data_IF_974193584594
#
_entry.id   IF_974193584594
#
_cell.length_a   1.000
_cell.length_b   1.000
_cell.length_c   1.000
_cell.angle_alpha   90.00
_cell.angle_beta   90.00
_cell.angle_gamma   90.00
#
_symmetry.space_group_name_H-M   'P 1'
#
loop_
_entity.id
_entity.type
_entity.pdbx_description
1 polymer ?
#
# COMPACT_ATOMS: atom_id res chain seq x y z
N UNK A 1 21.20 6.82 -0.88
CA UNK A 1 19.76 7.65 0.27
C UNK A 1 18.88 6.81 -0.81
N UNK A 2 18.04 5.82 -0.31
CA UNK A 2 16.92 5.36 -1.06
C UNK A 2 15.87 6.40 -1.03
N UNK A 3 15.14 6.61 -2.08
CA UNK A 3 13.73 7.44 -2.05
C UNK A 3 12.74 6.80 -1.50
N UNK A 4 11.65 7.48 -0.81
CA UNK A 4 10.52 7.24 0.15
C UNK A 4 9.83 5.92 -0.86
N UNK A 5 9.20 6.48 -2.07
CA UNK A 5 8.99 5.57 -3.06
C UNK A 5 9.43 4.32 -3.21
N UNK A 6 11.01 4.46 -2.90
CA UNK A 6 11.48 3.47 -3.08
C UNK A 6 11.83 2.55 -2.33
N UNK A 7 11.65 2.81 -1.05
CA UNK A 7 11.18 1.98 0.61
C UNK A 7 9.62 1.14 0.45
N UNK A 8 8.96 2.00 -0.45
CA UNK A 8 7.30 1.64 -0.79
C UNK A 8 7.04 0.18 -1.68
N UNK A 9 8.34 0.71 -2.47
CA UNK A 9 8.24 -0.44 -3.46
C UNK A 9 9.24 -1.54 -3.51
N UNK A 10 10.30 -1.64 -2.41
CA UNK A 10 11.20 -2.40 -2.15
C UNK A 10 10.58 -3.61 -0.96
N UNK A 11 9.78 -2.75 -0.28
CA UNK A 11 8.58 -3.75 0.69
C UNK A 11 7.32 -5.10 0.09
N UNK A 12 7.30 -4.80 -1.67
CA UNK A 12 6.76 -6.05 -2.30
C UNK A 12 7.72 -6.66 -2.59
N UNK A 13 9.05 -6.64 -2.92
CA UNK A 13 10.23 -7.03 -3.28
C UNK A 13 10.51 -7.90 -2.30
N UNK A 14 10.46 -8.26 -1.05
CA UNK A 14 11.22 -8.78 -0.09
C UNK A 14 10.24 -9.54 0.37
N UNK A 15 8.99 -9.80 0.27
CA UNK A 15 7.92 -11.36 0.68
C UNK A 15 8.05 -12.13 -0.15
N UNK A 16 8.78 -12.12 -1.50
CA UNK A 16 8.58 -13.26 -2.25
C UNK A 16 9.27 -14.04 -1.78
N UNK A 17 9.00 -15.40 -1.34
CA UNK A 17 9.74 -16.49 -1.50
C UNK A 17 11.04 -16.47 -1.81
N UNK A 18 11.21 -16.05 -3.31
CA UNK A 18 12.85 -15.94 -3.84
C UNK A 18 12.85 -14.20 -3.79
N UNK A 19 13.29 -13.31 -3.21
CA UNK A 19 13.72 -12.31 -3.04
C UNK A 19 14.83 -11.83 -4.26
N UNK A 20 14.02 -11.31 -5.05
CA UNK A 20 14.65 -11.01 -6.33
C UNK A 20 14.94 -9.18 -6.04
N UNK A 21 15.96 -8.74 -5.46
CA UNK A 21 16.17 -6.73 -5.23
C UNK A 21 15.79 -6.07 -6.32
N UNK A 22 16.14 -6.19 -6.94
CA UNK A 22 16.10 -5.63 -8.78
C UNK A 22 15.28 -5.75 -9.76
N UNK A 23 14.39 -6.85 -9.68
CA UNK A 23 13.01 -7.49 -10.76
C UNK A 23 11.91 -7.58 -9.90
N UNK A 24 10.72 -6.64 -9.95
CA UNK A 24 9.14 -7.38 -9.43
C UNK A 24 8.80 -7.93 -10.26
N UNK A 25 8.20 -8.93 -10.25
CA UNK A 25 7.08 -9.49 -10.99
C UNK A 25 5.89 -9.26 -10.48
N UNK A 26 4.72 -9.63 -11.63
CA UNK A 26 3.55 -9.29 -11.15
C UNK A 26 2.94 -10.30 -10.37
N UNK A 27 3.81 -11.43 -10.33
CA UNK A 27 3.16 -12.49 -8.86
C UNK A 27 3.47 -11.70 -7.79
N UNK A 28 4.59 -11.55 -7.76
CA UNK A 28 5.76 -10.90 -6.35
C UNK A 28 4.21 -9.54 -6.45
N UNK A 29 4.75 -8.64 -6.59
CA UNK A 29 3.69 -7.79 -6.86
C UNK A 29 2.43 -7.81 -6.00
N UNK A 30 1.03 -9.04 -6.97
CA UNK A 30 0.34 -9.33 -6.46
C UNK A 30 0.15 -10.25 -5.04
N UNK A 31 1.19 -10.58 -4.79
CA UNK A 31 1.62 -11.48 -3.36
C UNK A 31 1.36 -10.22 -2.18
N UNK A 32 2.27 -9.26 -2.46
CA UNK A 32 2.61 -8.39 -1.75
C UNK A 32 1.29 -7.71 -1.53
N UNK A 33 0.63 -7.47 -2.57
CA UNK A 33 -0.89 -6.84 -2.10
C UNK A 33 -1.78 -7.51 -1.75
N UNK A 34 -1.80 -9.12 -1.62
CA UNK A 34 -2.33 -9.83 -1.11
C UNK A 34 -2.44 -9.38 0.55
N UNK A 35 -0.74 -9.38 0.68
CA UNK A 35 -0.14 -10.00 2.46
C UNK A 35 -0.71 -8.13 2.96
N UNK A 36 -1.52 -7.43 2.13
CA UNK A 36 -1.70 -6.41 2.99
C UNK A 36 -3.27 -6.47 3.17
N UNK A 37 -3.59 -7.70 3.02
CA UNK A 37 -5.52 -7.95 3.28
C UNK A 37 -5.91 -7.95 2.28
N UNK A 38 -5.72 -7.04 0.91
CA UNK A 38 -6.14 -6.93 0.17
C UNK A 38 -6.52 -7.82 -0.79
N UNK A 39 -8.67 -7.93 -1.41
CA UNK A 39 -8.99 -8.98 -1.94
C UNK A 39 -8.42 -9.23 -3.41
N UNK A 40 -8.87 -10.15 -3.80
CA UNK A 40 -7.98 -10.72 -5.64
C UNK A 40 -8.44 -9.49 -6.64
N UNK A 41 -9.44 -8.97 -6.61
CA UNK A 41 -9.45 -8.11 -7.74
C UNK A 41 -9.01 -6.85 -7.50
N UNK A 42 -8.74 -6.18 -6.53
CA UNK A 42 -8.32 -4.96 -6.08
C UNK A 42 -6.95 -5.10 -6.28
N UNK A 43 -6.07 -6.28 -5.82
CA UNK A 43 -4.49 -6.77 -5.76
C UNK A 43 -4.28 -6.48 -7.02
N UNK A 44 -4.82 -7.34 -8.06
CA UNK A 44 -4.80 -8.12 -9.38
C UNK A 44 -4.22 -6.31 -10.29
N UNK A 45 -5.35 -5.86 -10.50
CA UNK A 45 -5.76 -4.08 -10.52
C UNK A 45 -4.46 -3.54 -10.35
N UNK A 46 -4.39 -3.47 -9.10
CA UNK A 46 -2.85 -3.03 -8.83
C UNK A 46 -1.79 -3.00 -9.21
N UNK A 47 -1.42 -4.23 -8.79
CA UNK A 47 -0.62 -4.78 -9.50
C UNK A 47 -0.59 -5.02 -10.97
N UNK A 48 -1.52 -5.15 -11.81
CA UNK A 48 -1.49 -4.36 -13.46
C UNK A 48 -1.13 -2.74 -13.68
N UNK A 49 -1.86 -2.43 -12.91
CA UNK A 49 -1.65 -0.79 -12.59
C UNK A 49 0.23 -0.45 -12.95
N UNK A 50 0.81 -1.23 -11.75
CA UNK A 50 1.81 -0.57 -10.95
C UNK A 50 2.54 -1.07 -12.68
N UNK A 51 2.47 -2.13 -12.94
CA UNK A 51 3.22 -2.84 -14.32
C UNK A 51 3.04 -2.33 -15.13
N UNK A 52 2.30 -1.26 -15.84
CA UNK A 52 2.06 -1.13 -16.71
C UNK A 52 2.17 0.59 -16.44
N UNK A 53 2.22 0.87 -15.60
CA UNK A 53 2.83 2.56 -15.32
C UNK A 53 4.39 2.85 -15.53
N UNK A 54 5.02 1.48 -14.51
CA UNK A 54 6.49 1.42 -14.60
C UNK A 54 6.68 0.40 -15.17
N UNK A 55 6.50 -0.22 -16.56
CA UNK A 55 7.07 -0.95 -17.51
C UNK A 55 8.30 -0.24 -18.19
N UNK A 56 9.37 -0.96 -17.73
CA UNK A 56 10.48 -0.93 -17.66
C UNK A 56 11.64 -1.75 -18.51
N UNK A 57 11.00 -2.89 -18.59
CA UNK A 57 11.65 -4.26 -20.03
C UNK A 57 10.33 -4.25 -20.87
N UNK A 58 10.58 -5.02 -21.73
CA UNK A 58 10.01 -4.88 -23.44
C UNK A 58 8.43 -5.51 -23.50
N UNK A 59 7.65 -4.93 -24.54
CA UNK A 59 6.82 -5.25 -24.60
C UNK A 59 6.00 -5.89 -24.20
N UNK A 60 6.19 -7.46 -24.08
CA UNK A 60 5.45 -8.57 -23.52
C UNK A 60 5.87 -8.72 -22.04
N UNK A 61 6.76 -8.02 -21.29
CA UNK A 61 7.10 -8.21 -19.77
C UNK A 61 6.53 -7.81 -18.93
N UNK A 62 5.77 -8.69 -17.93
CA UNK A 62 5.48 -8.14 -16.93
C UNK A 62 6.63 -7.96 -15.89
N UNK A 63 7.44 -7.38 -16.10
CA UNK A 63 8.64 -7.52 -14.76
C UNK A 63 9.01 -6.23 -15.06
N UNK A 64 9.04 -5.14 -13.56
CA UNK A 64 9.43 -4.23 -13.13
C UNK A 64 11.01 -4.23 -12.72
N UNK A 65 11.95 -3.28 -13.31
CA UNK A 65 13.06 -3.07 -13.32
C UNK A 65 13.50 -2.08 -12.08
N UNK A 66 13.86 -2.61 -10.59
CA UNK A 66 13.34 -1.41 -9.48
C UNK A 66 15.01 -0.17 -9.81
N UNK A 67 16.05 -0.52 -10.71
CA UNK A 67 16.98 0.45 -10.30
C UNK A 67 17.11 1.67 -11.80
N UNK A 68 15.95 1.68 -12.58
CA UNK A 68 15.44 2.07 -13.89
C UNK A 68 14.40 3.29 -13.72
N UNK A 69 14.16 2.84 -12.40
CA UNK A 69 13.05 3.69 -12.07
C UNK A 69 13.42 5.06 -11.38
N UNK A 70 13.88 6.15 -11.92
CA UNK A 70 14.16 6.99 -11.73
C UNK A 70 12.95 8.04 -10.73
N UNK A 71 12.55 7.35 -9.79
CA UNK A 71 11.68 8.05 -8.77
C UNK A 71 11.96 9.39 -8.30
N UNK A 72 12.31 10.30 -8.31
CA UNK A 72 12.40 11.67 -7.98
C UNK A 72 11.07 11.82 -6.91
N UNK A 73 10.20 11.47 -7.28
CA UNK A 73 8.55 11.54 -6.37
C UNK A 73 8.76 11.33 -5.23
N UNK A 74 8.50 12.48 -4.13
CA UNK A 74 8.18 12.55 -3.06
C UNK A 74 6.99 12.50 -2.72
N UNK A 75 6.49 11.21 -1.85
CA UNK A 75 5.49 10.70 -1.85
C UNK A 75 4.81 12.06 -1.32
N UNK A 76 3.32 12.29 -0.98
CA UNK A 76 2.49 13.54 -0.94
C UNK A 76 3.56 14.71 -0.63
N UNK A 77 4.50 15.08 -1.65
CA UNK A 77 5.33 16.33 -1.89
C UNK A 77 6.44 16.00 -0.74
N UNK A 78 6.63 15.10 -0.12
CA UNK A 78 7.34 14.84 1.69
C UNK A 78 6.92 15.65 2.55
N UNK A 79 7.25 15.46 3.85
CA UNK A 79 7.24 16.01 5.37
C UNK A 79 7.16 17.46 5.14
N UNK A 80 7.96 18.39 4.86
CA UNK A 80 8.16 20.04 4.83
C UNK A 80 6.67 20.33 3.53
N UNK A 81 6.20 19.74 2.93
CA UNK A 81 5.11 20.30 1.97
C UNK A 81 4.07 20.64 2.78
N UNK A 82 3.70 19.68 3.26
CA UNK A 82 2.10 19.78 4.29
C UNK A 82 2.57 20.05 5.39
N UNK A 83 1.51 20.80 6.43
CA UNK A 83 1.65 20.88 8.06
C UNK A 83 0.87 19.81 8.03
N UNK A 84 1.22 18.56 8.28
CA UNK A 84 -0.07 17.62 8.72
C UNK A 84 0.25 17.49 10.52
N UNK A 85 -1.20 17.11 11.16
CA UNK A 85 -0.83 17.48 12.71
C UNK A 85 -0.72 15.84 12.83
N UNK A 86 0.57 14.87 13.50
CA UNK A 86 -0.05 14.25 13.54
C UNK A 86 -0.59 13.21 15.17
N UNK A 87 -1.32 14.01 15.70
CA UNK A 87 -2.36 13.97 16.76
C UNK A 87 -4.18 13.96 16.16
N UNK A 88 -4.12 14.14 14.95
CA UNK A 88 -5.25 14.47 14.56
C UNK A 88 -5.61 13.34 13.40
N UNK A 89 -6.75 12.69 13.29
CA UNK A 89 -7.24 11.70 12.08
C UNK A 89 -8.52 12.23 11.32
N UNK A 90 -7.84 12.57 10.27
CA UNK A 90 -8.37 12.53 8.80
C UNK A 90 -9.10 11.68 7.91
N UNK A 91 -10.33 11.87 7.73
CA UNK A 91 -11.24 11.16 6.65
C UNK A 91 -10.37 12.08 5.34
N UNK A 92 -10.95 11.05 4.23
CA UNK A 92 -10.82 10.86 3.23
C UNK A 92 -11.04 12.97 2.58
N UNK A 93 -12.23 13.22 2.83
CA UNK A 93 -12.49 14.82 2.13
C UNK A 93 -11.14 15.82 3.37
N UNK A 94 -10.92 15.80 4.30
CA UNK A 94 -10.40 15.96 5.21
C UNK A 94 -9.14 16.50 4.87
N UNK A 95 -8.57 15.10 4.85
CA UNK A 95 -6.87 14.96 3.75
C UNK A 95 -6.94 15.94 2.59
N UNK A 96 -8.02 15.62 2.24
CA UNK A 96 -7.96 16.23 0.49
C UNK A 96 -7.92 17.77 0.92
N UNK A 97 -9.11 18.04 2.06
CA UNK A 97 -9.16 19.41 1.71
C UNK A 97 -8.05 20.17 2.82
N UNK A 98 -7.08 19.05 3.22
CA UNK A 98 -6.09 19.99 4.14
C UNK A 98 -4.93 20.23 3.13
N UNK A 99 -4.70 19.55 2.01
CA UNK A 99 -3.78 19.28 1.18
C UNK A 99 -4.31 20.57 0.17
N UNK A 100 -5.61 20.44 -0.48
CA UNK A 100 -5.49 21.81 -1.38
C UNK A 100 -5.39 23.17 -0.55
N UNK A 101 -5.75 23.02 0.39
CA UNK A 101 -5.65 24.57 1.50
C UNK A 101 -4.35 25.36 1.62
N UNK A 102 -3.73 23.58 1.60
CA UNK A 102 -2.11 24.32 1.98
C UNK A 102 -1.54 24.49 0.61
N UNK A 103 -1.99 24.69 -0.93
CA UNK A 103 -2.19 24.77 -2.19
C UNK A 103 -1.33 23.47 -2.91
N UNK A 104 -1.92 22.41 -2.30
CA UNK A 104 -1.81 21.16 -3.17
C UNK A 104 -2.78 21.21 -4.42
N UNK A 105 -1.43 20.96 -5.61
CA UNK A 105 -2.11 21.08 -7.06
C UNK A 105 -3.09 19.62 -7.04
N UNK A 106 -3.44 18.95 -8.74
CA UNK A 106 -4.48 17.51 -8.52
C UNK A 106 -3.38 16.33 -8.15
N UNK A 107 -1.93 16.52 -8.82
CA UNK A 107 -1.69 15.42 -8.63
C UNK A 107 -1.00 15.48 -7.28
N UNK A 108 -1.04 15.77 -6.01
CA UNK A 108 -0.90 16.04 -4.49
C UNK A 108 -2.36 15.64 -3.88
N UNK A 109 -3.52 16.06 -4.24
CA UNK A 109 -4.67 15.39 -4.38
C UNK A 109 -4.79 13.84 -4.45
N UNK A 110 -4.24 13.52 -5.41
CA UNK A 110 -4.62 12.11 -6.23
C UNK A 110 -2.95 11.09 -5.20
N UNK A 111 -2.40 12.12 -4.83
CA UNK A 111 -1.30 11.34 -3.78
C UNK A 111 -2.13 11.40 -2.53
N UNK A 112 -2.93 12.12 -1.93
CA UNK A 112 -3.50 12.32 -0.37
C UNK A 112 -4.71 11.33 -1.12
N UNK A 113 -5.33 10.95 -1.69
CA UNK A 113 -6.52 9.70 -2.19
C UNK A 113 -5.50 8.30 -1.96
N UNK A 114 -4.45 8.25 -2.54
CA UNK A 114 -3.06 6.89 -2.49
C UNK A 114 -3.24 6.74 -0.88
N UNK A 115 -2.41 7.90 -0.46
CA UNK A 115 -2.22 7.57 1.37
C UNK A 115 -3.37 7.14 1.91
N UNK A 116 -4.58 7.73 1.43
CA UNK A 116 -5.74 7.36 2.54
C UNK A 116 -6.23 5.80 1.90
N UNK A 117 -6.44 5.52 0.57
CA UNK A 117 -6.34 4.12 0.40
C UNK A 117 -6.05 3.08 0.55
N UNK A 118 -4.49 3.68 0.60
CA UNK A 118 -3.51 2.53 1.53
C UNK A 118 -3.76 2.75 2.94
N UNK A 119 -4.01 3.49 3.50
CA UNK A 119 -3.20 3.78 4.96
C UNK A 119 -4.73 3.82 5.96
N UNK A 120 -5.58 4.34 5.63
CA UNK A 120 -6.82 4.71 6.29
C UNK A 120 -7.56 2.88 7.08
N UNK A 121 -7.82 3.06 7.85
CA UNK A 121 -8.33 1.94 8.80
C UNK A 121 -10.23 1.02 7.99
N UNK A 122 -10.40 0.36 9.05
CA UNK A 122 -11.44 0.14 8.52
C UNK A 122 -12.65 1.50 8.68
N UNK A 123 -12.73 1.95 9.97
CA UNK A 123 -13.32 3.31 9.74
C UNK A 123 -13.40 4.51 9.09
N UNK A 124 -12.38 4.33 7.94
CA UNK A 124 -11.99 5.70 7.04
C UNK A 124 -11.25 6.20 7.46
N UNK A 125 -10.40 6.54 8.49
CA UNK A 125 -9.33 7.39 9.36
C UNK A 125 -8.04 7.11 8.72
N UNK A 126 -6.97 8.03 8.56
CA UNK A 126 -6.01 8.06 8.95
C UNK A 126 -5.40 8.81 9.82
N UNK A 127 -4.38 8.77 10.39
CA UNK A 127 -3.91 9.37 11.85
C UNK A 127 -2.59 10.61 10.83
N UNK A 128 -2.54 11.11 11.54
CA UNK A 128 -1.64 12.35 10.92
C UNK A 128 -0.15 11.42 11.40
N UNK A 129 0.48 10.92 12.59
CA UNK A 129 1.44 10.29 12.35
C UNK A 129 1.57 8.91 10.84
N UNK A 130 0.39 8.36 10.57
CA UNK A 130 0.26 7.88 9.37
C UNK A 130 0.72 8.14 7.87
N UNK A 131 0.16 9.59 7.90
CA UNK A 131 0.61 10.56 6.91
C UNK A 131 2.01 10.69 6.74
N UNK A 132 2.08 10.86 8.05
CA UNK A 132 3.92 11.36 7.73
C UNK A 132 4.91 10.26 7.53
N UNK A 133 4.26 8.94 8.26
CA UNK A 133 4.93 7.63 8.06
C UNK A 133 5.06 7.28 6.59
N UNK A 134 3.71 7.93 5.66
CA UNK A 134 3.42 7.61 4.07
C UNK A 134 4.78 8.53 3.50
N UNK A 135 4.79 9.82 3.79
CA UNK A 135 5.56 10.88 3.30
C UNK A 135 7.03 10.44 3.77
N UNK A 136 7.58 10.03 4.23
CA UNK A 136 8.68 9.12 4.76
C UNK A 136 9.09 7.90 4.08
N UNK A 137 7.97 7.21 3.71
CA UNK A 137 8.00 5.63 2.96
C UNK A 137 8.43 4.56 4.09
N UNK A 138 7.74 4.68 5.04
CA UNK A 138 7.77 3.96 6.15
C UNK A 138 6.83 3.82 6.72
N UNK A 139 5.77 3.50 6.14
CA UNK A 139 3.76 3.02 6.29
C UNK A 139 4.19 1.81 6.02
N UNK A 140 4.43 0.73 5.05
CA UNK A 140 4.08 -0.05 4.49
C UNK A 140 4.09 -1.50 5.73
N UNK A 141 4.85 -0.95 6.62
CA UNK A 141 5.26 -2.48 7.58
C UNK A 141 4.16 -2.03 8.24
N UNK A 142 3.64 -1.13 8.80
CA UNK A 142 2.74 -1.03 10.16
C UNK A 142 1.41 -1.24 9.75
N UNK A 143 0.83 -0.57 8.50
CA UNK A 143 -0.09 -1.29 7.66
C UNK A 143 -0.58 -2.83 7.80
N UNK A 144 0.63 -3.85 6.95
CA UNK A 144 1.20 -4.90 6.82
C UNK A 144 0.75 -5.59 7.93
N UNK A 145 1.28 -5.50 9.09
CA UNK A 145 1.16 -5.91 10.63
C UNK A 145 0.02 -5.70 11.27
N UNK A 146 -0.70 -4.74 10.91
CA UNK A 146 -2.35 -4.26 11.35
C UNK A 146 -3.17 -5.13 11.19
N UNK A 147 -2.93 -5.50 9.55
CA UNK A 147 -4.06 -5.94 8.72
C UNK A 147 -3.86 -7.43 8.82
N UNK A 148 -2.49 -7.78 9.46
CA UNK A 148 -2.20 -8.94 9.69
C UNK A 148 -3.58 -9.86 10.66
N UNK A 149 -4.26 -9.13 11.62
CA UNK A 149 -4.88 -9.85 12.22
C UNK A 149 -6.25 -9.52 11.81
N UNK A 150 -7.18 -10.16 12.35
CA UNK A 150 -8.75 -9.41 12.05
C UNK A 150 -9.53 -8.28 12.50
N UNK A 151 -8.86 -7.64 13.45
CA UNK A 151 -9.20 -6.10 13.72
C UNK A 151 -9.65 -5.32 13.06
N UNK A 152 -8.84 -5.57 11.91
CA UNK A 152 -8.52 -4.13 11.00
C UNK A 152 -9.20 -4.48 9.64
N UNK A 153 -9.58 -5.68 9.50
CA UNK A 153 -10.11 -5.87 7.93
C UNK A 153 -11.34 -4.96 7.46
N UNK A 154 -10.42 -4.11 6.45
CA UNK A 154 -11.41 -3.41 5.36
C UNK A 154 -12.48 -3.97 4.89
N UNK A 155 -13.76 -2.92 4.69
CA UNK A 155 -14.83 -3.14 4.16
C UNK A 155 -14.32 -3.91 2.44
N UNK A 156 -15.59 -3.87 1.66
CA UNK A 156 -15.42 -4.94 0.23
C UNK A 156 -15.05 -3.58 -0.18
N UNK A 157 -15.62 -2.69 -0.60
CA UNK A 157 -15.77 -1.37 -1.47
C UNK A 157 -14.05 -1.03 -1.30
N UNK A 158 -13.84 -1.01 -0.38
CA UNK A 158 -11.93 -0.58 0.29
C UNK A 158 -11.41 -1.39 -0.16
N UNK A 159 -11.40 -2.89 -0.55
CA UNK A 159 -10.54 -4.06 -0.75
C UNK A 159 -10.40 -4.64 0.05
N UNK A 160 -11.16 -5.12 1.21
CA UNK A 160 -11.48 -6.17 2.00
C UNK A 160 -12.35 -7.46 1.22
N UNK A 161 -12.02 -8.59 1.96
CA UNK A 161 -12.97 -9.74 1.31
C UNK A 161 -14.14 -9.76 1.97
N UNK A 162 -15.03 -10.56 1.06
CA UNK A 162 -16.51 -10.73 1.51
C UNK A 162 -16.66 -11.36 2.79
N UNK A 163 -15.64 -13.04 2.79
CA UNK A 163 -15.48 -13.61 3.68
C UNK A 163 -13.80 -13.83 3.69
N UNK A 164 -13.78 -13.50 5.33
CA UNK A 164 -12.59 -13.39 5.83
C UNK A 164 -11.55 -14.53 5.69
N UNK A 165 -12.24 -15.99 6.09
CA UNK A 165 -11.94 -16.91 6.37
C UNK A 165 -11.97 -17.90 4.73
N UNK A 166 -12.87 -17.75 3.88
CA UNK A 166 -12.60 -18.27 2.90
C UNK A 166 -11.32 -17.52 1.68
N UNK A 167 -11.29 -16.01 2.12
CA UNK A 167 -10.26 -15.26 1.07
C UNK A 167 -8.84 -15.82 1.98
N UNK A 168 -8.43 -16.13 3.36
CA UNK A 168 -7.34 -16.33 3.96
C UNK A 168 -6.73 -17.49 3.71
N UNK A 169 -8.04 -18.55 3.37
CA UNK A 169 -7.84 -20.18 2.83
C UNK A 169 -7.26 -19.97 1.33
N UNK A 170 -8.19 -19.27 0.62
CA UNK A 170 -7.72 -19.17 -0.86
C UNK A 170 -6.04 -18.53 -1.45
N UNK A 171 -6.04 -17.30 -1.01
CA UNK A 171 -4.56 -16.67 -0.64
C UNK A 171 -3.81 -17.46 -0.10
N UNK A 172 -3.54 -18.35 0.70
CA UNK A 172 -2.57 -19.28 1.30
C UNK A 172 -2.87 -20.67 0.35
N UNK A 173 -3.67 -20.72 -0.12
CA UNK A 173 -3.75 -21.94 -0.88
C UNK A 173 -2.97 -21.93 -2.23
N UNK A 174 -3.12 -20.90 -2.96
CA UNK A 174 -2.66 -20.23 -4.52
C UNK A 174 -1.80 -19.59 -4.57
N UNK A 175 -1.28 -18.99 -3.56
CA UNK A 175 -0.35 -17.76 -3.50
C UNK A 175 0.61 -17.99 -2.65
N UNK A 176 0.52 -18.37 -1.58
CA UNK A 176 1.23 -19.15 -0.46
C UNK A 176 1.58 -18.02 0.40
N UNK A 177 0.46 -17.15 0.83
CA UNK A 177 0.48 -15.69 1.43
C UNK A 177 -0.10 -16.23 2.37
N UNK A 178 0.01 -15.36 3.77
CA UNK A 178 -0.73 -15.69 4.96
C UNK A 178 -1.43 -14.15 5.52
N UNK A 179 -2.80 -14.31 5.83
CA UNK A 179 -3.31 -13.06 5.81
C UNK A 179 -4.41 -13.76 7.13
N UNK A 180 -5.18 -12.64 8.32
CA UNK A 180 -6.16 -12.70 8.84
C UNK A 180 -6.24 -13.79 10.03
N UNK A 181 -5.11 -13.91 10.09
CA UNK A 181 -4.33 -15.07 11.63
C UNK A 181 -5.39 -14.62 12.22
N UNK A 182 -5.84 -15.65 13.01
CA UNK A 182 -6.67 -16.11 13.52
C UNK A 182 -5.55 -15.11 14.91
N UNK A 183 -6.14 -14.32 15.57
CA UNK A 183 -5.42 -13.91 17.25
C UNK A 183 -5.97 -15.07 17.87
N UNK A 184 -4.32 -15.69 18.36
CA UNK A 184 -4.36 -16.41 19.54
C UNK A 184 -5.01 -16.01 20.98
N UNK A 185 -6.33 -16.32 21.07
CA UNK A 185 -6.76 -15.64 22.39
C UNK A 185 -6.09 -16.88 23.09
N UNK A 186 -4.82 -16.64 23.44
CA UNK A 186 -4.27 -17.46 24.87
C UNK A 186 -4.98 -16.65 26.10
N UNK A 187 -5.76 -17.51 26.59
CA UNK A 187 -6.36 -17.76 27.89
C UNK A 187 -6.78 -16.36 29.02
#
# INVERSE_FOLDING_TARGET
MSSPFHRLLTFFSTRSPHPTPQTITLLDSLRGDLSLGLNFPISLFLALTRHLIFRNTGFFSLRIHVPSVQTSRVLLGGPEKFDIDEKRGYGLGELVGEVRRQGGGVAEVVEAVGCWGLVARRDGRVSGDEVRAYQRGEVMERVAERRTGRGDVLPFWRGGPISVDGHSWAVKRFFGVEVYRKDWKGE
#
